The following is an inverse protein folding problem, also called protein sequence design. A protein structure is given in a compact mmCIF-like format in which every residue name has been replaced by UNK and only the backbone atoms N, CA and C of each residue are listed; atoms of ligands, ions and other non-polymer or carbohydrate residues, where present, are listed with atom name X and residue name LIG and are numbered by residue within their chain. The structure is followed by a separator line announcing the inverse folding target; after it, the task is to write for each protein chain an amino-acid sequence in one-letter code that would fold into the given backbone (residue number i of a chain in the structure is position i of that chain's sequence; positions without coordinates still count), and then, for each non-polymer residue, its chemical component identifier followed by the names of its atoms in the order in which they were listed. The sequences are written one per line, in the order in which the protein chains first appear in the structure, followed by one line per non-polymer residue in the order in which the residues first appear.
data_IF_264714027449
#
_entry.id   IF_264714027449
#
_cell.length_a   1.000
_cell.length_b   1.000
_cell.length_c   1.000
_cell.angle_alpha   90.00
_cell.angle_beta   90.00
_cell.angle_gamma   90.00
#
_symmetry.space_group_name_H-M   'P 1'
#
loop_
_entity.id
_entity.type
_entity.pdbx_description
1 polymer ?
#
# COMPACT_ATOMS: atom_id res chain seq x y z
N UNK A 1 0.80 -5.31 -45.88
CA UNK A 1 0.12 -5.84 -44.04
C UNK A 1 0.93 -5.00 -43.44
N UNK A 2 1.32 -4.23 -42.53
CA UNK A 2 2.55 -3.77 -41.71
C UNK A 2 1.79 -4.63 -40.80
N UNK A 3 2.98 -5.02 -39.48
CA UNK A 3 2.63 -5.62 -38.64
C UNK A 3 1.73 -4.73 -37.54
N UNK A 4 1.24 -5.17 -37.15
CA UNK A 4 0.69 -4.79 -35.61
C UNK A 4 1.60 -4.31 -34.71
N UNK A 5 2.26 -2.75 -34.34
CA UNK A 5 3.08 -2.74 -33.66
C UNK A 5 2.70 -2.86 -32.27
N UNK A 6 3.19 -3.82 -31.39
CA UNK A 6 2.96 -4.57 -30.04
C UNK A 6 3.11 -2.77 -29.43
N UNK A 7 2.05 -2.91 -28.16
CA UNK A 7 1.52 -1.67 -27.75
C UNK A 7 2.62 -1.69 -26.65
N UNK A 8 3.34 -0.48 -26.85
CA UNK A 8 4.24 0.16 -26.20
C UNK A 8 3.84 0.63 -25.05
N UNK A 9 3.03 0.43 -24.11
CA UNK A 9 2.23 1.50 -23.12
C UNK A 9 3.04 1.11 -21.95
N UNK A 10 3.62 0.65 -21.80
CA UNK A 10 4.88 -0.43 -20.33
C UNK A 10 6.09 0.77 -20.98
N UNK A 11 6.59 1.66 -21.39
CA UNK A 11 7.70 2.09 -21.79
C UNK A 11 8.00 3.59 -21.06
N UNK A 12 6.53 3.86 -20.72
CA UNK A 12 6.79 5.24 -20.09
C UNK A 12 8.15 5.64 -19.48
N UNK A 13 8.90 5.95 -19.84
CA UNK A 13 10.10 6.97 -18.84
C UNK A 13 9.53 7.40 -17.64
N UNK A 14 10.42 7.30 -16.59
CA UNK A 14 10.43 7.67 -14.96
C UNK A 14 9.97 9.26 -15.29
N UNK A 15 10.98 10.16 -15.83
CA UNK A 15 11.00 11.49 -16.16
C UNK A 15 9.35 12.37 -16.84
N UNK A 16 9.11 11.17 -17.84
CA UNK A 16 8.05 11.27 -18.25
C UNK A 16 6.75 10.87 -17.88
N UNK A 17 6.84 10.31 -16.58
CA UNK A 17 5.30 9.63 -15.71
C UNK A 17 5.37 11.12 -14.58
N UNK A 18 7.03 11.67 -14.26
CA UNK A 18 6.54 12.78 -12.82
C UNK A 18 6.11 13.83 -13.65
N UNK A 19 6.84 14.20 -14.79
CA UNK A 19 6.39 15.56 -15.52
C UNK A 19 4.50 15.19 -16.00
N UNK A 20 4.12 14.17 -16.50
CA UNK A 20 2.86 13.69 -16.70
C UNK A 20 1.85 13.69 -15.35
N UNK A 21 2.23 13.40 -14.30
CA UNK A 21 1.62 12.72 -13.23
C UNK A 21 1.60 13.47 -11.79
N UNK A 22 2.70 14.66 -11.57
CA UNK A 22 3.23 14.34 -10.52
C UNK A 22 3.33 15.94 -10.57
N UNK A 23 2.95 17.40 -9.87
CA UNK A 23 2.96 18.93 -9.53
C UNK A 23 4.49 19.17 -9.07
N UNK A 24 4.99 18.35 -7.82
CA UNK A 24 6.22 18.53 -7.45
C UNK A 24 6.82 17.32 -7.18
N UNK A 25 8.03 17.14 -6.78
CA UNK A 25 8.78 15.80 -6.13
C UNK A 25 8.22 15.19 -4.91
N UNK A 26 8.28 13.65 -5.08
CA UNK A 26 7.62 12.74 -3.35
C UNK A 26 9.04 13.37 -2.68
N UNK A 27 8.51 13.29 -1.02
CA UNK A 27 9.64 13.88 -0.31
C UNK A 27 9.88 12.70 0.30
N UNK A 28 9.97 11.42 -0.26
CA UNK A 28 10.71 9.94 0.53
C UNK A 28 11.68 10.26 1.23
N UNK A 29 12.35 9.44 2.05
CA UNK A 29 13.74 9.05 2.21
C UNK A 29 13.85 8.10 1.13
N UNK A 30 15.81 7.83 0.84
CA UNK A 30 16.50 7.42 0.02
C UNK A 30 15.36 5.71 0.57
N UNK A 31 15.45 4.78 -0.60
CA UNK A 31 15.13 3.62 -0.15
C UNK A 31 13.81 3.53 0.57
N UNK A 32 13.36 4.41 0.57
CA UNK A 32 11.57 4.19 1.41
C UNK A 32 10.63 3.73 0.14
N UNK A 33 9.83 2.55 0.60
CA UNK A 33 9.24 1.57 0.00
C UNK A 33 8.27 2.56 -1.04
N UNK A 34 7.33 3.99 -0.08
CA UNK A 34 6.15 4.76 -0.49
C UNK A 34 6.99 5.14 -1.91
N UNK A 35 8.29 5.18 -2.02
CA UNK A 35 8.71 5.81 -3.68
C UNK A 35 8.10 4.83 -4.54
N UNK A 36 9.11 3.67 -4.24
CA UNK A 36 8.67 2.63 -5.11
C UNK A 36 7.16 2.19 -5.35
N UNK A 37 6.74 2.29 -4.17
CA UNK A 37 5.09 2.08 -4.56
C UNK A 37 4.40 3.43 -5.38
N UNK A 38 4.75 4.83 -5.32
CA UNK A 38 4.20 5.94 -5.95
C UNK A 38 4.40 5.75 -7.29
N UNK A 39 5.92 5.27 -8.08
CA UNK A 39 6.28 4.71 -9.35
C UNK A 39 5.56 3.58 -9.67
N UNK A 40 5.41 2.74 -9.31
CA UNK A 40 4.24 1.24 -9.63
C UNK A 40 3.13 1.96 -10.00
N UNK A 41 2.32 3.09 -8.70
CA UNK A 41 1.01 3.30 -8.86
C UNK A 41 0.72 3.88 -10.35
N UNK A 42 1.46 5.27 -10.44
CA UNK A 42 1.52 5.87 -11.79
C UNK A 42 1.67 5.03 -12.84
N UNK A 43 2.67 4.17 -13.17
CA UNK A 43 2.52 3.37 -13.97
C UNK A 43 1.33 2.36 -14.06
N UNK A 44 0.69 1.65 -13.23
CA UNK A 44 -0.47 1.68 -13.26
C UNK A 44 -1.14 2.62 -13.64
N UNK A 45 -1.50 3.42 -13.14
CA UNK A 45 -2.35 4.25 -13.67
C UNK A 45 -2.64 4.46 -15.08
N UNK A 46 -1.24 4.98 -15.41
CA UNK A 46 -1.03 5.10 -17.17
C UNK A 46 -1.41 4.33 -17.71
N UNK A 47 -1.04 2.61 -17.35
CA UNK A 47 -1.39 1.56 -18.60
C UNK A 47 -2.84 1.33 -18.19
N UNK A 48 -3.68 1.68 -17.94
CA UNK A 48 -5.10 1.76 -17.63
C UNK A 48 -5.81 2.79 -18.11
N UNK A 49 -4.95 3.86 -18.74
CA UNK A 49 -5.26 5.10 -18.96
C UNK A 49 -6.66 5.71 -18.01
N UNK A 50 -6.10 5.42 -16.52
CA UNK A 50 -7.02 6.51 -15.27
C UNK A 50 -7.10 7.67 -15.85
N UNK A 51 -8.72 8.03 -15.85
CA UNK A 51 -8.91 9.70 -15.97
C UNK A 51 -8.71 10.56 -14.76
N UNK A 52 -8.00 10.88 -14.80
CA UNK A 52 -7.36 11.52 -13.18
C UNK A 52 -8.40 13.25 -12.83
N UNK A 53 -9.01 13.80 -14.19
CA UNK A 53 -10.19 14.86 -14.16
C UNK A 53 -11.23 14.18 -13.25
N UNK A 54 -11.75 12.78 -13.43
CA UNK A 54 -12.51 12.21 -13.03
C UNK A 54 -12.12 11.18 -11.49
N UNK A 55 -11.17 11.41 -11.21
CA UNK A 55 -10.37 10.61 -9.88
C UNK A 55 -9.59 11.38 -9.07
N UNK A 56 -10.54 11.61 -7.72
CA UNK A 56 -10.61 12.04 -5.85
C UNK A 56 -9.41 10.86 -5.49
N UNK A 57 -8.04 11.46 -5.01
CA UNK A 57 -7.37 10.90 -4.08
C UNK A 57 -7.57 11.45 -2.68
N UNK A 58 -7.64 10.47 -1.81
CA UNK A 58 -7.83 10.98 -0.07
C UNK A 58 -6.87 10.80 0.75
N UNK A 59 -6.44 11.31 1.48
CA UNK A 59 -5.06 11.12 2.30
C UNK A 59 -5.72 11.64 3.77
N UNK A 60 -5.03 10.51 4.62
CA UNK A 60 -4.81 11.18 6.26
C UNK A 60 -3.53 11.41 6.44
N UNK A 61 -3.10 11.05 7.31
CA UNK A 61 -1.71 11.44 8.04
C UNK A 61 -0.66 10.55 7.92
N UNK A 62 0.33 11.22 7.68
CA UNK A 62 1.74 10.36 7.80
C UNK A 62 2.54 10.17 6.41
N UNK A 63 3.50 9.55 6.72
CA UNK A 63 4.43 9.41 5.23
C UNK A 63 3.25 8.83 3.66
N UNK A 64 2.84 7.66 4.54
CA UNK A 64 1.91 6.77 3.22
C UNK A 64 1.07 8.42 2.40
N UNK A 65 0.03 9.28 3.23
CA UNK A 65 -0.74 10.34 3.14
C UNK A 65 -0.30 11.29 1.98
N UNK A 66 1.66 11.20 2.26
CA UNK A 66 2.32 12.14 1.20
C UNK A 66 2.47 11.32 -0.08
N UNK A 67 1.98 10.68 -0.63
CA UNK A 67 1.44 9.95 -2.29
C UNK A 67 0.71 11.06 -2.85
N UNK A 68 -0.32 10.93 -2.44
CA UNK A 68 -1.00 11.48 -3.42
C UNK A 68 -1.38 13.14 -2.89
N UNK A 69 -1.31 13.90 -1.74
CA UNK A 69 -1.57 14.74 -1.66
C UNK A 69 -0.30 15.36 -0.83
N UNK A 70 0.00 16.69 -1.23
CA UNK A 70 -0.23 17.71 -2.24
C UNK A 70 0.51 17.19 -4.01
N UNK A 71 1.04 15.87 -3.90
CA UNK A 71 2.05 15.60 -5.12
C UNK A 71 1.60 15.58 -6.56
N UNK A 72 0.52 14.48 -6.69
CA UNK A 72 -0.47 14.48 -7.75
C UNK A 72 -1.03 15.49 -8.25
N UNK A 73 -1.12 15.52 -9.96
CA UNK A 73 -2.23 15.83 -10.37
C UNK A 73 -3.13 15.69 -10.90
N UNK A 74 -3.98 15.96 -9.62
CA UNK A 74 -5.35 15.39 -9.79
C UNK A 74 -5.97 16.08 -8.42
N UNK A 75 -7.65 16.02 -7.99
CA UNK A 75 -8.03 16.61 -6.69
C UNK A 75 -7.68 15.80 -6.03
N UNK A 76 -7.01 16.04 -4.76
CA UNK A 76 -6.70 15.64 -3.19
C UNK A 76 -6.90 15.90 -2.41
N UNK A 77 -7.71 15.38 -1.43
CA UNK A 77 -8.46 15.78 -0.34
C UNK A 77 -7.40 15.39 0.92
N UNK A 78 -6.18 15.82 1.79
CA UNK A 78 -5.59 15.81 2.71
C UNK A 78 -6.73 15.78 4.23
N UNK A 79 -6.95 15.25 4.81
CA UNK A 79 -7.78 15.12 5.78
C UNK A 79 -7.14 14.93 7.48
N UNK A 80 -8.02 14.61 8.52
CA UNK A 80 -7.62 14.63 9.84
C UNK A 80 -7.39 12.92 10.28
N UNK A 81 -6.12 13.18 10.80
CA UNK A 81 -5.78 11.34 11.09
C UNK A 81 -7.09 10.06 11.04
N UNK A 82 -6.81 8.90 10.82
CA UNK A 82 -7.93 7.74 10.92
C UNK A 82 -8.99 8.04 10.07
N UNK A 83 -9.59 9.43 8.68
CA UNK A 83 -10.34 9.64 8.62
C UNK A 83 -10.70 9.28 7.07
N UNK A 84 -9.60 9.03 6.58
CA UNK A 84 -9.72 9.05 4.99
C UNK A 84 -10.91 8.34 4.25
N UNK A 85 -11.02 7.16 5.02
CA UNK A 85 -12.11 6.30 4.23
C UNK A 85 -13.50 7.26 4.74
N UNK A 86 -13.65 7.52 6.04
CA UNK A 86 -14.88 8.38 6.35
C UNK A 86 -15.16 9.47 5.41
N UNK A 87 -14.11 10.38 4.66
CA UNK A 87 -14.54 11.10 3.74
C UNK A 87 -14.42 11.04 2.57
N UNK A 88 -13.35 9.73 1.88
CA UNK A 88 -13.81 9.21 0.98
C UNK A 88 -15.19 9.15 0.52
N UNK A 89 -15.55 8.21 1.94
CA UNK A 89 -17.47 7.54 1.71
C UNK A 89 -18.19 8.76 1.65
N UNK A 90 -18.05 9.56 1.91
CA UNK A 90 -18.86 10.93 1.57
C UNK A 90 -18.58 11.61 0.02
N UNK A 91 -17.45 11.62 0.02
CA UNK A 91 -17.25 11.66 -1.69
C UNK A 91 -18.01 10.88 -2.65
N UNK A 92 -18.01 9.53 -2.37
CA UNK A 92 -18.81 8.99 -3.17
C UNK A 92 -19.83 8.49 -3.40
N UNK A 93 -20.80 8.75 -1.99
CA UNK A 93 -21.98 8.95 -1.75
C UNK A 93 -22.61 10.20 -2.40
N UNK A 94 -21.78 11.13 -2.64
CA UNK A 94 -22.02 12.24 -3.62
C UNK A 94 -22.30 12.67 -4.73
N UNK A 95 -20.73 12.03 -5.20
CA UNK A 95 -20.17 11.93 -6.20
C UNK A 95 -20.24 10.58 -6.78
N UNK A 96 -21.32 9.77 -7.08
CA UNK A 96 -20.98 8.18 -7.54
C UNK A 96 -20.09 8.10 -9.12
N UNK A 97 -20.23 8.95 -9.80
CA UNK A 97 -19.41 9.13 -11.12
C UNK A 97 -18.07 9.07 -10.48
N UNK A 98 -17.67 9.66 -9.79
CA UNK A 98 -15.84 9.71 -9.27
C UNK A 98 -15.60 8.48 -9.08
N UNK A 99 -13.94 8.49 -9.29
CA UNK A 99 -13.46 7.07 -9.07
C UNK A 99 -12.65 7.70 -7.80
N UNK A 100 -12.49 7.00 -6.37
CA UNK A 100 -12.49 7.56 -5.08
C UNK A 100 -11.19 6.63 -4.76
N UNK A 101 -10.15 7.42 -4.44
CA UNK A 101 -9.02 5.98 -4.37
C UNK A 101 -8.18 7.38 -3.05
N UNK A 102 -8.27 6.12 -1.76
CA UNK A 102 -7.69 6.18 -0.46
C UNK A 102 -6.45 6.02 -0.89
N UNK A 103 -5.21 6.22 -0.11
CA UNK A 103 -3.80 6.11 -0.28
C UNK A 103 -3.13 6.74 0.85
N UNK A 104 -2.92 5.74 2.00
CA UNK A 104 -2.91 6.04 3.62
C UNK A 104 -1.68 5.31 4.20
N UNK A 105 -1.21 5.39 5.36
CA UNK A 105 -0.34 4.29 6.04
C UNK A 105 -0.95 3.58 6.88
N UNK A 106 -0.74 2.62 7.34
CA UNK A 106 -1.00 1.66 8.31
C UNK A 106 -1.70 1.82 9.64
N UNK A 107 -0.63 2.72 10.13
CA UNK A 107 -1.32 3.79 11.33
C UNK A 107 -2.82 4.75 10.94
N UNK A 108 -2.61 5.31 10.04
CA UNK A 108 -3.80 6.05 9.53
C UNK A 108 -4.91 5.48 9.54
N UNK A 109 -4.67 4.00 8.84
CA UNK A 109 -6.00 3.35 8.30
C UNK A 109 -6.72 2.79 9.39
N UNK A 110 -5.78 2.02 9.62
CA UNK A 110 -5.93 0.51 10.43
C UNK A 110 -5.94 0.87 11.76
N UNK A 111 -4.79 1.73 12.64
CA UNK A 111 -4.83 2.07 14.17
C UNK A 111 -5.50 2.86 14.45
N UNK A 112 -5.65 3.87 13.93
CA UNK A 112 -6.68 5.25 14.27
C UNK A 112 -7.95 4.68 13.70
N UNK A 113 -7.93 4.93 11.97
CA UNK A 113 -8.99 4.34 11.29
C UNK A 113 -10.05 2.69 10.88
N UNK A 114 -9.33 2.14 11.36
CA UNK A 114 -9.74 0.84 11.35
C UNK A 114 -11.27 0.32 11.05
N UNK A 115 -12.21 1.37 12.19
CA UNK A 115 -13.68 0.83 11.98
C UNK A 115 -14.10 1.02 11.16
N UNK A 116 -13.60 2.85 10.18
CA UNK A 116 -13.70 3.07 8.40
C UNK A 116 -13.90 2.16 8.11
N UNK A 117 -12.62 1.84 7.98
CA UNK A 117 -11.84 0.94 6.91
C UNK A 117 -12.71 -0.87 6.98
N UNK A 118 -13.19 -1.25 8.34
CA UNK A 118 -13.80 -2.54 8.33
C UNK A 118 -15.45 -2.34 7.76
N UNK A 119 -15.72 -0.51 8.51
CA UNK A 119 -17.11 -0.75 7.65
C UNK A 119 -17.50 -0.64 6.01
N UNK A 120 -16.19 0.10 5.26
CA UNK A 120 -16.23 0.39 4.34
C UNK A 120 -16.72 -0.97 3.30
N UNK A 121 -15.57 -1.82 3.91
CA UNK A 121 -15.67 -3.10 3.29
C UNK A 121 -16.79 -3.86 3.56
N UNK A 122 -17.10 -3.71 4.89
CA UNK A 122 -18.82 -4.55 4.44
C UNK A 122 -19.85 -3.87 4.10
N UNK A 123 -19.72 -3.04 4.20
CA UNK A 123 -20.98 -1.98 2.74
C UNK A 123 -20.57 -2.12 1.48
N UNK A 124 -19.19 -2.97 0.99
CA UNK A 124 -18.94 -2.67 -0.49
C UNK A 124 -19.10 -1.59 -1.03
N UNK A 125 -18.48 -0.37 -0.25
CA UNK A 125 -18.48 0.96 -0.56
C UNK A 125 -17.56 1.18 -2.16
N UNK A 126 -17.74 1.55 -3.55
CA UNK A 126 -16.94 1.80 -4.54
C UNK A 126 -15.89 2.52 -4.19
N UNK A 127 -14.46 2.00 -3.00
CA UNK A 127 -13.45 2.35 -3.07
C UNK A 127 -12.66 1.82 -3.21
N UNK A 128 -11.38 2.30 -3.72
CA UNK A 128 -9.92 1.71 -3.76
C UNK A 128 -9.37 2.48 -2.76
N UNK A 129 -8.61 0.81 -1.92
CA UNK A 129 -8.24 1.55 -0.62
C UNK A 129 -6.30 0.73 -1.03
N UNK A 130 -5.71 1.55 -0.95
CA UNK A 130 -4.10 1.32 -0.45
C UNK A 130 -3.44 1.27 1.06
N UNK A 131 -3.37 0.81 1.47
CA UNK A 131 -2.87 0.80 2.80
C UNK A 131 -1.31 0.49 2.77
N UNK A 132 -0.46 1.40 3.03
CA UNK A 132 0.91 1.84 2.54
C UNK A 132 1.99 1.26 4.00
N UNK A 133 1.56 -0.09 4.05
CA UNK A 133 2.03 -0.99 5.63
C UNK A 133 3.73 -1.10 5.81
N UNK A 134 3.73 0.02 6.04
CA UNK A 134 5.50 0.08 7.01
C UNK A 134 5.32 -0.61 8.63
N UNK A 135 4.78 -1.11 9.04
CA UNK A 135 4.63 -1.48 10.82
C UNK A 135 4.78 -0.38 11.56
N UNK A 136 5.00 0.67 11.74
CA UNK A 136 4.86 1.67 12.35
C UNK A 136 4.15 3.33 11.85
N UNK A 137 4.00 3.92 12.43
CA UNK A 137 4.01 5.35 12.44
C UNK A 137 5.04 6.26 12.18
N UNK A 138 5.83 6.14 11.10
CA UNK A 138 6.80 6.65 10.33
C UNK A 138 7.28 7.75 10.72
N UNK A 139 6.70 8.81 10.22
CA UNK A 139 6.64 10.51 10.12
C UNK A 139 6.93 11.05 11.99
N UNK A 140 6.26 10.38 12.71
CA UNK A 140 6.26 10.87 13.75
C UNK A 140 7.42 10.36 14.82
N UNK A 141 8.40 9.51 14.42
CA UNK A 141 9.69 9.13 14.60
C UNK A 141 9.63 7.53 15.16
N UNK A 142 8.44 6.67 14.59
CA UNK A 142 8.72 5.07 14.54
C UNK A 142 7.83 4.69 15.86
N UNK A 143 7.04 5.01 15.89
CA UNK A 143 5.87 4.38 17.27
C UNK A 143 5.01 3.17 16.62
N UNK A 144 4.89 2.47 17.35
CA UNK A 144 3.84 1.20 17.59
C UNK A 144 2.76 1.34 16.76
N UNK A 145 2.47 0.78 15.57
CA UNK A 145 0.96 0.72 14.69
C UNK A 145 0.44 -0.80 15.03
N UNK A 146 -0.93 -0.58 14.78
CA UNK A 146 -1.75 -2.16 14.71
C UNK A 146 -1.12 -2.95 13.88
N UNK A 147 -0.33 -2.76 13.19
CA UNK A 147 -0.13 -3.84 12.17
C UNK A 147 1.53 -4.43 12.93
N UNK A 148 2.17 -3.49 13.40
CA UNK A 148 3.80 -3.92 13.98
C UNK A 148 4.09 -5.47 14.72
N UNK A 149 4.84 -6.38 13.62
CA UNK A 149 4.54 -7.50 14.19
C UNK A 149 5.23 -8.04 15.83
N UNK A 150 5.02 -8.73 16.78
CA UNK A 150 5.45 -9.13 17.79
C UNK A 150 6.53 -9.46 17.81
N UNK A 151 7.45 -8.81 19.00
CA UNK A 151 8.74 -8.75 18.92
C UNK A 151 9.50 -7.60 18.32
N UNK A 152 8.88 -7.32 17.56
CA UNK A 152 9.04 -5.90 17.03
C UNK A 152 9.87 -4.86 17.31
N UNK A 153 11.27 -4.11 17.37
CA UNK A 153 11.67 -2.88 18.02
C UNK A 153 11.00 -1.37 17.45
N UNK A 154 10.18 -0.46 18.35
CA UNK A 154 9.80 0.67 17.98
C UNK A 154 10.38 1.76 18.94
N UNK A 155 9.72 3.17 18.96
CA UNK A 155 10.29 4.18 19.70
C UNK A 155 9.46 4.19 20.96
N UNK A 156 8.05 3.29 20.81
CA UNK A 156 7.20 3.09 21.80
C UNK A 156 7.19 1.44 22.56
N UNK A 157 7.84 0.69 21.60
CA UNK A 157 8.31 -0.52 22.22
C UNK A 157 10.08 -1.12 22.46
N UNK A 158 10.57 -0.55 23.06
CA UNK A 158 12.06 -0.44 22.87
C UNK A 158 12.75 -1.99 23.36
N UNK A 159 11.90 -2.89 24.25
CA UNK A 159 12.18 -4.23 24.14
C UNK A 159 11.44 -5.45 23.55
N UNK A 160 10.78 -4.92 22.75
CA UNK A 160 9.93 -5.60 21.91
C UNK A 160 8.52 -4.97 21.67
N UNK A 161 7.65 -5.58 20.55
CA UNK A 161 6.14 -5.37 20.90
C UNK A 161 5.66 -6.34 21.54
N UNK A 162 4.77 -6.65 22.14
CA UNK A 162 4.08 -8.07 23.05
C UNK A 162 2.90 -7.80 22.17
N UNK A 163 2.41 -7.03 21.39
CA UNK A 163 0.85 -7.47 21.18
C UNK A 163 0.90 -8.19 19.60
N UNK A 164 -0.02 -8.86 19.12
CA UNK A 164 -0.16 -9.37 17.69
C UNK A 164 -0.31 -8.42 16.84
N UNK A 165 0.46 -7.87 15.96
CA UNK A 165 -0.15 -7.41 14.34
C UNK A 165 -1.50 -7.67 13.96
N UNK A 166 -1.93 -7.01 13.31
CA UNK A 166 -3.14 -7.44 12.62
C UNK A 166 -2.42 -8.02 11.30
N UNK A 167 -3.89 -9.04 11.03
CA UNK A 167 -3.81 -9.64 9.47
C UNK A 167 -4.56 -8.93 8.96
N UNK A 168 -3.86 -7.67 7.95
CA UNK A 168 -4.94 -7.34 7.30
C UNK A 168 -5.45 -7.53 5.98
N UNK A 169 -4.69 -8.72 5.68
CA UNK A 169 -5.41 -9.45 4.26
C UNK A 169 -6.75 -10.59 5.49
N UNK A 170 -6.81 -10.76 6.35
CA UNK A 170 -7.49 -11.89 6.73
C UNK A 170 -8.91 -10.75 7.55
N UNK A 171 -8.38 -9.76 8.09
CA UNK A 171 -9.36 -8.55 8.65
C UNK A 171 -10.26 -8.23 7.31
N UNK A 172 -9.72 -7.70 6.22
CA UNK A 172 -10.53 -7.12 5.32
C UNK A 172 -11.54 -8.58 4.89
N UNK A 173 -10.77 -9.61 4.43
CA UNK A 173 -11.55 -11.02 3.64
C UNK A 173 -12.40 -10.92 5.07
N UNK A 174 -12.77 -11.23 5.87
CA UNK A 174 -13.51 -11.16 7.20
C UNK A 174 -14.42 -9.96 7.18
N UNK A 175 -14.34 -9.20 6.64
CA UNK A 175 -14.89 -7.94 6.73
C UNK A 175 -16.19 -7.92 5.65
N UNK A 176 -15.61 -8.81 4.55
CA UNK A 176 -15.91 -8.87 3.52
C UNK A 176 -15.93 -8.10 2.24
N UNK A 177 -14.52 -7.81 2.15
CA UNK A 177 -14.08 -6.76 1.14
C UNK A 177 -14.15 -8.06 0.06
N UNK A 178 -14.63 -7.51 -1.56
CA UNK A 178 -14.80 -8.44 -2.27
C UNK A 178 -13.56 -8.56 -3.30
N UNK A 179 -12.47 -7.94 -3.18
CA UNK A 179 -10.83 -7.83 -3.59
C UNK A 179 -10.08 -7.71 -2.21
N UNK A 180 -9.23 -7.86 -2.12
CA UNK A 180 -8.07 -7.99 -1.29
C UNK A 180 -6.65 -8.60 -1.89
N UNK A 181 -5.72 -7.22 -1.55
CA UNK A 181 -3.98 -8.08 -2.22
C UNK A 181 -3.38 -7.68 -0.90
N UNK A 182 -2.61 -8.32 -1.10
CA UNK A 182 -1.07 -7.96 -0.78
C UNK A 182 0.18 -7.75 -1.44
N UNK A 183 0.91 -6.95 -1.39
CA UNK A 183 2.10 -7.06 -2.39
C UNK A 183 3.42 -6.43 -1.79
N UNK A 184 4.56 -6.97 -1.35
CA UNK A 184 5.60 -6.21 -1.07
C UNK A 184 6.28 -5.15 -2.32
N UNK A 185 6.80 -4.25 -1.92
CA UNK A 185 7.89 -3.54 -3.01
C UNK A 185 8.84 -3.91 -3.20
N UNK A 186 9.56 -5.02 -2.98
CA UNK A 186 10.26 -5.79 -4.02
C UNK A 186 10.13 -6.83 -4.55
N UNK A 187 8.50 -6.63 -4.89
CA UNK A 187 7.81 -7.26 -6.53
C UNK A 187 7.02 -6.44 -6.74
N UNK A 188 7.49 -5.38 -7.31
CA UNK A 188 7.28 -4.27 -8.28
C UNK A 188 6.69 -4.45 -9.03
N UNK A 189 6.39 -5.45 -10.29
CA UNK A 189 5.97 -5.57 -11.09
C UNK A 189 4.52 -6.66 -10.78
N UNK A 190 4.54 -7.55 -9.71
CA UNK A 190 3.71 -7.94 -9.21
C UNK A 190 2.50 -7.00 -8.43
N UNK A 191 3.16 -5.96 -7.63
CA UNK A 191 2.39 -4.75 -7.24
C UNK A 191 1.67 -3.90 -7.86
N UNK A 192 2.44 -3.40 -9.70
CA UNK A 192 1.66 -2.66 -10.18
C UNK A 192 0.61 -3.86 -10.68
N UNK A 193 0.57 -4.80 -11.06
CA UNK A 193 -0.33 -5.47 -11.73
C UNK A 193 -1.84 -6.01 -10.57
N UNK A 194 -1.53 -6.07 -9.48
CA UNK A 194 -2.57 -5.58 -8.57
C UNK A 194 -2.71 -4.30 -8.33
N UNK A 195 -2.51 -3.39 -8.56
CA UNK A 195 -2.42 -2.24 -8.49
C UNK A 195 -3.48 -1.93 -9.49
N UNK A 196 -3.41 -2.60 -10.75
CA UNK A 196 -4.48 -2.41 -11.94
C UNK A 196 -5.54 -3.15 -11.59
N UNK A 197 -5.17 -3.97 -11.21
CA UNK A 197 -6.81 -5.05 -10.64
C UNK A 197 -7.54 -4.70 -9.81
N UNK A 198 -7.38 -3.31 -8.46
CA UNK A 198 -8.15 -2.94 -8.20
C UNK A 198 -8.64 -1.91 -8.13
N UNK A 199 -7.68 -0.98 -9.20
CA UNK A 199 -8.26 0.12 -9.90
C UNK A 199 -9.36 0.14 -10.81
N UNK A 200 -9.48 -1.62 -11.22
CA UNK A 200 -10.60 -1.71 -12.34
C UNK A 200 -12.01 -2.29 -11.69
N UNK A 201 -11.79 -3.32 -10.30
CA UNK A 201 -12.28 -3.54 -9.50
C UNK A 201 -13.76 -2.76 -9.19
N UNK A 202 -14.75 -2.77 -9.62
CA UNK A 202 -16.03 -1.86 -9.82
C UNK A 202 -16.79 -1.72 -8.19
N UNK A 203 -15.95 -2.92 -7.40
CA UNK A 203 -16.81 -2.45 -5.91
C UNK A 203 -15.49 -2.29 -5.03
N UNK A 204 -15.92 -2.44 -3.91
CA UNK A 204 -14.44 -2.17 -2.52
C UNK A 204 -13.25 -2.92 -3.21
N UNK A 205 -11.98 -2.54 -3.28
CA UNK A 205 -10.70 -2.83 -3.25
C UNK A 205 -9.86 -2.31 -2.53
N UNK A 206 -8.98 -3.76 -1.71
CA UNK A 206 -8.21 -3.28 -0.01
C UNK A 206 -6.63 -3.59 -0.90
N UNK A 207 -5.73 -3.25 -1.09
CA UNK A 207 -4.55 -3.57 -1.38
C UNK A 207 -3.39 -3.10 -0.51
N UNK A 208 -2.84 -3.86 0.47
CA UNK A 208 -1.94 -3.64 1.40
C UNK A 208 -0.41 -4.05 0.78
N UNK A 209 0.45 -2.66 0.90
CA UNK A 209 1.68 -2.87 0.52
C UNK A 209 2.31 -2.78 1.50
N UNK A 210 3.11 -3.85 1.24
CA UNK A 210 4.23 -4.15 2.53
C UNK A 210 5.86 -3.29 1.89
N UNK A 211 5.82 -1.83 2.89
CA UNK A 211 6.51 -0.80 2.60
C UNK A 211 7.75 -0.95 3.16
N UNK A 212 8.87 -0.38 2.75
CA UNK A 212 9.99 -0.76 3.29
C UNK A 212 10.40 0.78 3.92
N UNK A 213 10.65 0.99 5.65
CA UNK A 213 11.10 2.26 6.28
C UNK A 213 12.37 2.18 6.70
N UNK A 214 13.51 2.44 5.83
CA UNK A 214 15.10 1.80 6.37
C UNK A 214 15.56 3.14 7.77
N UNK A 215 14.72 4.34 7.53
CA UNK A 215 15.10 5.48 8.72
C UNK A 215 14.18 5.15 9.89
N UNK A 216 13.32 4.45 10.15
CA UNK A 216 12.80 4.56 10.85
C UNK A 216 13.12 2.50 11.46
N UNK A 217 12.30 1.80 11.03
CA UNK A 217 11.68 0.46 11.08
C UNK A 217 13.37 -0.17 11.07
N UNK A 218 14.24 0.27 10.03
CA UNK A 218 15.82 -0.44 9.63
C UNK A 218 16.55 -0.13 10.55
N UNK A 219 16.42 1.49 10.96
CA UNK A 219 17.70 1.87 11.90
C UNK A 219 17.44 0.75 13.40
N UNK A 220 16.30 0.40 13.84
CA UNK A 220 16.24 -0.31 15.45
C UNK A 220 15.47 -1.39 15.36
N UNK A 221 15.69 -2.03 13.99
CA UNK A 221 15.43 -3.46 13.92
C UNK A 221 16.51 -4.09 13.48
N UNK A 222 17.84 -3.69 12.74
CA UNK A 222 19.07 -3.62 11.90
C UNK A 222 19.61 -5.20 12.43
N UNK A 223 19.49 -5.54 13.78
CA UNK A 223 20.53 -6.84 13.99
C UNK A 223 19.34 -8.11 13.79
N UNK A 224 18.42 -7.97 13.55
CA UNK A 224 17.38 -8.59 12.01
C UNK A 224 17.10 -9.08 11.32
N UNK A 225 18.21 -7.69 10.26
CA UNK A 225 18.45 -7.64 8.73
C UNK A 225 19.70 -8.46 8.61
N UNK A 226 20.35 -8.24 7.23
CA UNK A 226 21.16 -8.75 6.79
C UNK A 226 22.35 -8.00 6.99
N UNK A 227 23.45 -8.17 7.73
CA UNK A 227 24.57 -6.84 7.58
C UNK A 227 25.70 -6.84 6.71
N UNK A 228 25.09 -7.76 5.67
CA UNK A 228 26.28 -7.80 4.46
C UNK A 228 25.81 -6.73 3.76
N UNK A 229 24.47 -6.40 3.51
CA UNK A 229 23.75 -5.47 2.55
C UNK A 229 24.46 -4.39 2.75
N UNK A 230 24.44 -4.27 1.46
CA UNK A 230 24.69 -2.50 1.18
C UNK A 230 24.63 -1.58 1.75
N UNK A 231 22.86 -1.02 2.14
CA UNK A 231 22.03 -0.71 2.78
C UNK A 231 21.26 -1.22 3.44
N UNK A 232 20.57 -0.19 4.80
CA UNK A 232 19.14 -0.70 4.98
C UNK A 232 18.11 -1.07 4.47
N UNK A 233 18.12 -0.40 2.96
CA UNK A 233 17.18 -0.31 2.16
C UNK A 233 17.28 -1.52 1.50
N UNK A 234 18.78 -2.19 1.14
CA UNK A 234 18.84 -3.44 0.36
C UNK A 234 18.20 -4.48 1.53
N UNK A 235 18.82 -4.40 2.61
CA UNK A 235 18.25 -5.06 3.91
C UNK A 235 16.63 -5.35 3.64
N UNK A 236 16.15 -4.57 3.94
CA UNK A 236 14.75 -4.80 3.76
C UNK A 236 14.05 -5.60 2.91
N UNK A 237 14.55 -5.04 1.06
CA UNK A 237 13.97 -5.55 0.14
C UNK A 237 14.87 -6.96 0.25
N UNK A 238 15.98 -7.63 0.42
CA UNK A 238 16.06 -9.12 0.46
C UNK A 238 15.66 -9.35 1.30
N UNK A 239 14.61 -9.41 2.81
CA UNK A 239 14.22 -9.68 3.65
C UNK A 239 13.01 -9.79 3.18
N UNK A 240 12.31 -9.28 2.14
CA UNK A 240 11.12 -9.06 1.57
C UNK A 240 11.22 -10.17 0.87
N UNK A 241 12.05 -10.50 -0.54
CA UNK A 241 12.41 -11.14 -0.95
C UNK A 241 12.11 -13.00 -0.97
N UNK A 242 12.61 -13.17 0.49
CA UNK A 242 13.37 -14.19 1.49
C UNK A 242 11.57 -14.86 1.99
N UNK A 243 10.92 -13.42 2.60
CA UNK A 243 10.27 -13.91 3.58
C UNK A 243 8.48 -13.97 3.09
N UNK A 244 8.36 -13.44 1.39
CA UNK A 244 7.27 -13.35 1.37
C UNK A 244 6.94 -14.27 0.11
N UNK A 245 5.87 -14.82 0.50
CA UNK A 245 5.92 -16.25 -0.38
C UNK A 245 4.41 -16.36 -1.16
N UNK A 246 4.46 -16.60 -2.54
CA UNK A 246 3.07 -16.48 -3.14
C UNK A 246 1.49 -17.59 -2.62
N UNK A 247 0.71 -17.26 -2.68
CA UNK A 247 -0.72 -17.38 -1.96
C UNK A 247 -0.74 -19.36 -2.34
N UNK A 248 -0.07 -19.08 -3.76
CA UNK A 248 0.20 -21.02 -4.81
C UNK A 248 0.98 -21.56 -3.77
N UNK A 249 1.68 -21.14 -3.22
CA UNK A 249 2.97 -21.90 -2.42
C UNK A 249 2.40 -21.84 -0.69
N UNK A 250 1.45 -21.23 -0.50
CA UNK A 250 1.20 -21.34 0.83
C UNK A 250 0.89 -22.28 1.48
N UNK A 251 0.85 -23.32 2.62
CA UNK A 251 0.78 -24.73 2.94
C UNK A 251 2.02 -25.88 2.43
N UNK A 252 2.71 -25.74 1.30
CA UNK A 252 4.07 -26.11 0.90
C UNK A 252 5.26 -26.47 2.06
N UNK A 253 5.19 -25.14 2.52
CA UNK A 253 6.65 -24.64 2.95
C UNK A 253 6.01 -24.31 4.72
N UNK A 254 6.70 -25.85 5.64
CA UNK A 254 6.21 -25.02 6.83
C UNK A 254 7.63 -24.92 7.45
N UNK A 255 8.39 -24.54 7.20
CA UNK A 255 9.53 -23.86 7.22
C UNK A 255 9.12 -22.08 8.10
N UNK A 256 9.37 -21.71 8.85
CA UNK A 256 8.86 -20.40 9.43
C UNK A 256 7.81 -19.26 8.68
N UNK A 257 7.05 -18.39 9.74
CA UNK A 257 6.04 -18.06 9.35
C UNK A 257 6.03 -16.97 8.30
N UNK A 258 6.18 -17.44 7.64
CA UNK A 258 6.09 -16.59 6.41
C UNK A 258 4.91 -15.72 5.73
N UNK A 259 5.10 -14.65 5.05
CA UNK A 259 3.97 -13.49 4.83
C UNK A 259 3.52 -13.98 3.26
N UNK A 260 2.30 -14.40 3.40
CA UNK A 260 1.40 -14.74 2.18
C UNK A 260 1.58 -13.99 1.54
N UNK A 261 1.62 -13.83 0.34
CA UNK A 261 1.61 -12.48 -0.93
C UNK A 261 0.47 -13.03 -1.93
N UNK A 262 -0.33 -12.12 -2.53
CA UNK A 262 -0.78 -12.45 -3.42
C UNK A 262 -2.51 -11.78 -3.73
N UNK A 263 -3.66 -12.69 -4.58
CA UNK A 263 -4.89 -11.54 -4.66
C UNK A 263 -5.79 -12.75 -4.21
N UNK A 264 -6.50 -12.16 -3.47
CA UNK A 264 -7.82 -12.49 -2.98
C UNK A 264 -9.35 -12.24 -3.34
N UNK A 265 -10.44 -12.81 -4.33
CA UNK A 265 -11.52 -12.44 -4.10
C UNK A 265 -12.77 -13.05 -3.50
N UNK A 266 -13.57 -13.06 -3.42
CA UNK A 266 -15.12 -13.05 -3.00
C UNK A 266 -15.17 -14.32 -3.79
N UNK A 267 -15.56 -15.35 -2.81
CA UNK A 267 -15.67 -16.84 -3.26
C UNK A 267 -14.25 -17.85 -2.83
N UNK A 268 -13.10 -17.27 -2.98
CA UNK A 268 -11.99 -18.03 -2.86
C UNK A 268 -11.86 -18.82 -1.46
N UNK A 269 -11.40 -19.83 -1.14
CA UNK A 269 -11.30 -20.65 -0.22
C UNK A 269 -10.44 -19.07 1.27
N UNK A 270 -10.54 -19.94 2.29
CA UNK A 270 -10.12 -18.78 3.77
C UNK A 270 -8.33 -19.11 3.54
#
# INVERSE_FOLDING_TARGET
MEPVTRNRRWEISAPELRTRYLRQPLPFCPGCGHGIFANAFLRAADAISLDLNRTVFVSGIGCGAWVPSPHFLADTLHVTHGRAIAFATGVKLTRPDLEVVVISGDGDLTTIGGNHLIHAARRNLPLKVFCLNNWLFGMTGGQVSATTPRGTLTATTPVGNPDRGFDLVRLMRGAGAPYVARWPVAKAAQMQRGIQNALREPSFAFVEILSTCPTQYGQVNRANLDDDAVSLAAALIAWQEENCIPRQRAGKDNSKAKIVIGEWREGDEP
#
